data_IF_499598275267
#
_entry.id   IF_499598275267
#
_cell.length_a   1.000
_cell.length_b   1.000
_cell.length_c   1.000
_cell.angle_alpha   90.00
_cell.angle_beta   90.00
_cell.angle_gamma   90.00
#
_symmetry.space_group_name_H-M   'P 1'
#
loop_
_entity.id
_entity.type
_entity.pdbx_description
1 polymer ?
#
# COMPACT_ATOMS: atom_id res chain seq x y z
N UNK A 1 33.03 2.04 -32.37
CA UNK A 1 31.93 2.52 -32.13
C UNK A 1 31.00 1.21 -32.78
N UNK A 2 30.67 0.36 -32.18
CA UNK A 2 30.22 -1.23 -32.93
C UNK A 2 28.26 -1.24 -32.43
N UNK A 3 27.40 -1.16 -33.71
CA UNK A 3 25.96 -1.42 -33.44
C UNK A 3 25.73 -2.97 -33.31
N UNK A 4 24.73 -3.20 -32.52
CA UNK A 4 23.68 -4.92 -33.01
C UNK A 4 22.63 -4.62 -32.77
N UNK A 5 22.03 -5.38 -33.63
CA UNK A 5 20.67 -5.02 -34.25
C UNK A 5 19.72 -6.49 -34.24
N UNK A 6 18.88 -6.40 -32.79
CA UNK A 6 18.57 -7.40 -32.61
C UNK A 6 16.73 -7.00 -32.75
N UNK A 7 16.57 -8.16 -33.48
CA UNK A 7 14.33 -8.21 -33.42
C UNK A 7 14.03 -8.59 -32.10
N UNK A 8 12.69 -7.65 -31.77
CA UNK A 8 12.02 -8.07 -30.37
C UNK A 8 11.04 -9.60 -30.67
N UNK A 9 11.40 -10.54 -30.84
CA UNK A 9 10.63 -11.61 -31.30
C UNK A 9 9.95 -12.64 -29.80
N UNK A 10 11.60 -11.98 -28.88
CA UNK A 10 11.43 -12.83 -27.67
C UNK A 10 10.22 -12.50 -26.49
N UNK A 11 9.60 -10.76 -26.98
CA UNK A 11 8.61 -10.01 -26.30
C UNK A 11 7.32 -10.65 -27.38
N UNK A 12 7.36 -11.40 -28.59
CA UNK A 12 6.21 -11.32 -29.18
C UNK A 12 6.08 -9.93 -30.09
N UNK A 13 7.21 -8.96 -29.84
CA UNK A 13 7.28 -7.62 -31.15
C UNK A 13 7.88 -7.62 -32.21
N UNK A 14 7.24 -8.82 -33.35
CA UNK A 14 8.17 -8.92 -34.62
C UNK A 14 8.27 -7.49 -34.92
N UNK A 15 7.78 -6.50 -35.11
CA UNK A 15 7.47 -4.91 -35.92
C UNK A 15 8.58 -4.44 -35.17
N UNK A 16 9.19 -4.93 -34.22
CA UNK A 16 10.64 -3.58 -33.55
C UNK A 16 11.50 -4.31 -33.49
N UNK A 17 12.44 -3.24 -33.12
CA UNK A 17 14.03 -4.17 -32.89
C UNK A 17 14.93 -3.15 -31.73
N UNK A 18 15.72 -3.13 -31.60
CA UNK A 18 16.19 -3.01 -30.39
C UNK A 18 18.19 -2.61 -31.40
N UNK A 19 18.74 -1.23 -31.23
CA UNK A 19 19.96 -1.23 -31.25
C UNK A 19 20.35 -1.22 -30.52
N UNK A 20 21.53 -1.89 -29.91
CA UNK A 20 22.63 -1.91 -28.85
C UNK A 20 24.08 -1.35 -29.60
N UNK A 21 24.55 -0.17 -28.64
CA UNK A 21 25.63 0.58 -29.17
C UNK A 21 26.78 0.58 -28.17
N UNK A 22 27.99 -0.05 -28.75
CA UNK A 22 29.26 -0.14 -27.83
C UNK A 22 30.19 0.75 -28.70
N UNK A 23 31.16 0.90 -27.42
CA UNK A 23 32.14 2.53 -27.31
C UNK A 23 33.16 1.11 -28.49
N UNK A 24 33.38 0.01 -28.34
CA UNK A 24 34.51 -0.15 -28.96
C UNK A 24 33.68 -1.60 -29.60
N UNK A 25 34.95 -2.68 -29.80
CA UNK A 25 34.39 -4.36 -30.95
C UNK A 25 33.87 -4.95 -29.89
N UNK A 26 34.23 -5.05 -28.62
CA UNK A 26 33.76 -6.30 -27.84
C UNK A 26 32.28 -5.61 -27.65
N UNK A 27 31.11 -6.65 -27.71
CA UNK A 27 30.08 -6.61 -27.62
C UNK A 27 29.52 -6.90 -26.13
N UNK A 28 30.48 -6.47 -25.06
CA UNK A 28 30.16 -6.75 -23.81
C UNK A 28 29.60 -5.99 -22.99
N UNK A 29 28.80 -6.22 -21.88
CA UNK A 29 28.03 -5.01 -20.89
C UNK A 29 28.48 -4.05 -20.70
N UNK A 30 30.10 -4.32 -20.27
CA UNK A 30 30.75 -2.97 -19.68
C UNK A 30 30.77 -2.04 -21.05
N UNK A 31 31.00 -2.65 -21.98
CA UNK A 31 31.10 -1.84 -23.35
C UNK A 31 29.99 -1.28 -23.87
N UNK A 32 28.70 -1.82 -23.67
CA UNK A 32 27.83 -1.24 -23.98
C UNK A 32 26.76 0.34 -23.37
N UNK A 33 26.84 1.15 -24.47
CA UNK A 33 26.82 2.94 -24.13
C UNK A 33 25.40 2.85 -24.41
N UNK A 34 24.66 2.28 -25.28
CA UNK A 34 23.37 2.98 -25.17
C UNK A 34 21.93 1.63 -25.86
N UNK A 35 21.27 1.86 -25.84
CA UNK A 35 19.98 0.93 -25.95
C UNK A 35 18.89 1.80 -26.80
N UNK A 36 18.79 1.51 -28.22
CA UNK A 36 17.44 2.32 -28.67
C UNK A 36 16.32 1.01 -28.93
N UNK A 37 15.16 1.40 -29.24
CA UNK A 37 14.01 0.79 -29.50
C UNK A 37 13.61 1.43 -30.77
N UNK A 38 13.51 0.70 -31.61
CA UNK A 38 13.26 1.42 -32.90
C UNK A 38 12.23 0.37 -33.54
N UNK A 39 11.17 1.01 -33.95
CA UNK A 39 10.23 0.39 -35.07
C UNK A 39 10.67 0.50 -36.70
N UNK A 40 10.09 -0.84 -37.12
CA UNK A 40 10.13 -1.30 -38.48
C UNK A 40 9.27 -0.44 -39.83
N UNK A 41 9.58 0.42 -40.49
CA UNK A 41 8.84 1.37 -41.27
C UNK A 41 8.41 0.31 -42.39
N UNK A 42 6.74 0.01 -42.13
CA UNK A 42 6.55 -0.62 -43.31
C UNK A 42 6.47 -0.82 -44.55
N UNK A 43 6.56 0.45 -45.10
CA UNK A 43 6.86 0.79 -46.56
C UNK A 43 7.97 0.09 -46.97
N UNK A 44 9.27 0.98 -46.62
CA UNK A 44 10.41 0.15 -46.30
C UNK A 44 10.94 -1.29 -46.38
N UNK A 45 10.40 -1.59 -45.25
CA UNK A 45 10.74 -3.37 -44.49
C UNK A 45 10.18 -4.17 -45.77
N UNK A 46 8.65 -4.05 -46.03
CA UNK A 46 8.50 -5.21 -47.34
C UNK A 46 9.14 -4.95 -48.12
N UNK A 47 10.58 -3.99 -48.95
CA UNK A 47 11.57 -4.19 -50.04
C UNK A 47 12.68 -5.14 -49.29
N UNK A 48 12.76 -5.08 -48.33
CA UNK A 48 13.64 -5.86 -47.66
C UNK A 48 13.97 -7.01 -47.49
N UNK A 49 12.63 -7.90 -47.25
CA UNK A 49 11.95 -9.09 -47.18
C UNK A 49 12.38 -10.04 -48.32
N UNK A 50 13.56 -10.61 -48.60
CA UNK A 50 14.19 -11.67 -49.32
C UNK A 50 13.79 -12.68 -49.29
N UNK A 51 13.55 -13.39 -48.37
CA UNK A 51 13.12 -14.41 -47.99
C UNK A 51 12.03 -15.06 -47.51
N UNK A 52 10.69 -14.18 -47.15
CA UNK A 52 9.65 -14.13 -46.87
C UNK A 52 8.35 -14.24 -47.86
N UNK A 53 8.50 -14.74 -48.78
CA UNK A 53 7.81 -14.79 -50.10
C UNK A 53 6.44 -15.63 -49.86
N UNK A 54 5.51 -15.75 -51.08
CA UNK A 54 4.62 -16.44 -50.90
C UNK A 54 4.39 -18.20 -50.12
N UNK A 55 5.40 -18.44 -50.14
CA UNK A 55 5.81 -20.33 -49.99
C UNK A 55 6.68 -19.94 -49.08
N UNK A 56 7.60 -18.80 -48.84
CA UNK A 56 8.52 -18.72 -47.86
C UNK A 56 7.99 -18.25 -46.62
N UNK A 57 7.31 -18.97 -45.61
CA UNK A 57 7.26 -18.48 -43.96
C UNK A 57 7.82 -18.72 -43.06
N UNK A 58 9.12 -18.34 -42.31
CA UNK A 58 9.47 -18.60 -41.07
C UNK A 58 8.75 -19.31 -40.01
N UNK A 59 8.34 -20.44 -40.50
CA UNK A 59 7.48 -21.42 -38.82
C UNK A 59 8.60 -21.32 -37.98
N UNK A 60 8.00 -20.47 -37.25
CA UNK A 60 8.34 -20.77 -35.34
C UNK A 60 7.82 -22.03 -35.07
N UNK A 61 8.94 -22.99 -35.39
CA UNK A 61 8.58 -24.13 -34.71
C UNK A 61 8.33 -24.21 -33.16
N UNK A 62 9.19 -23.51 -32.71
CA UNK A 62 10.05 -23.71 -31.17
C UNK A 62 9.11 -22.40 -30.30
N UNK A 63 7.82 -22.33 -29.50
CA UNK A 63 7.76 -21.49 -28.54
C UNK A 63 8.51 -21.05 -27.33
N UNK A 64 9.70 -21.85 -27.14
CA UNK A 64 10.87 -21.27 -26.35
C UNK A 64 11.07 -19.56 -26.65
N UNK A 65 11.08 -18.91 -27.61
CA UNK A 65 11.69 -17.72 -27.88
C UNK A 65 10.98 -16.73 -27.29
N UNK A 66 9.75 -16.89 -27.36
CA UNK A 66 8.37 -16.11 -26.68
C UNK A 66 8.49 -16.38 -24.83
N UNK A 67 9.21 -15.12 -24.19
CA UNK A 67 9.17 -15.13 -22.84
C UNK A 67 6.96 -15.01 -22.55
N UNK A 68 6.32 -14.45 -23.18
CA UNK A 68 4.74 -14.57 -22.64
C UNK A 68 3.95 -15.80 -22.90
N UNK A 69 4.54 -16.49 -23.57
CA UNK A 69 4.25 -17.86 -23.73
C UNK A 69 4.72 -18.91 -22.92
N UNK A 70 5.72 -18.49 -21.97
CA UNK A 70 6.34 -19.41 -21.24
C UNK A 70 4.88 -19.66 -20.26
N UNK A 71 5.63 -21.26 -19.66
CA UNK A 71 4.23 -21.61 -18.70
C UNK A 71 4.62 -20.98 -17.30
N UNK A 72 6.15 -20.79 -16.97
CA UNK A 72 6.65 -20.10 -16.07
C UNK A 72 6.06 -18.87 -16.10
N UNK A 73 6.17 -17.90 -17.18
CA UNK A 73 5.45 -16.47 -16.89
C UNK A 73 4.30 -16.20 -17.00
N UNK A 74 3.20 -17.00 -17.16
CA UNK A 74 1.95 -17.14 -16.60
C UNK A 74 1.51 -17.90 -15.26
N UNK A 75 2.18 -18.81 -14.59
CA UNK A 75 2.47 -19.07 -13.52
C UNK A 75 2.61 -17.98 -12.87
N UNK A 76 3.55 -17.27 -13.04
CA UNK A 76 4.15 -16.26 -11.96
C UNK A 76 3.15 -15.11 -11.76
N UNK A 77 2.51 -15.06 -13.27
CA UNK A 77 1.59 -13.60 -13.18
C UNK A 77 0.21 -14.33 -12.44
N UNK A 78 -0.17 -15.70 -12.18
CA UNK A 78 -1.39 -16.31 -11.64
C UNK A 78 -1.11 -16.03 -10.61
N UNK A 79 0.03 -16.23 -10.01
CA UNK A 79 0.66 -16.24 -8.48
C UNK A 79 0.37 -14.71 -7.75
N UNK A 80 0.97 -13.69 -8.71
CA UNK A 80 1.00 -12.41 -8.29
C UNK A 80 -0.44 -12.29 -8.14
N UNK A 81 -1.27 -12.30 -9.28
CA UNK A 81 -2.92 -12.07 -9.20
C UNK A 81 -3.18 -12.91 -7.26
N UNK A 82 -3.34 -13.98 -7.65
CA UNK A 82 -3.61 -14.74 -5.92
C UNK A 82 -3.21 -14.01 -5.06
N UNK A 83 -1.77 -13.35 -5.10
CA UNK A 83 -1.25 -12.99 -3.75
C UNK A 83 -1.58 -11.32 -3.58
N UNK A 84 -2.26 -10.84 -4.51
CA UNK A 84 -2.96 -9.52 -4.99
C UNK A 84 -4.36 -9.32 -4.06
N UNK A 85 -4.82 -10.37 -4.21
CA UNK A 85 -6.38 -10.90 -3.99
C UNK A 85 -6.52 -11.22 -2.35
N UNK A 86 -5.70 -11.85 -2.23
CA UNK A 86 -5.08 -12.38 -0.74
C UNK A 86 -5.09 -11.27 -0.03
N UNK A 87 -4.29 -10.49 -0.27
CA UNK A 87 -3.50 -9.11 0.31
C UNK A 87 -5.25 -8.32 0.02
N UNK A 88 -5.33 -8.18 -0.76
CA UNK A 88 -6.49 -7.37 -0.77
C UNK A 88 -7.49 -8.03 0.56
N UNK A 89 -8.12 -9.06 0.46
CA UNK A 89 -8.89 -9.80 1.69
C UNK A 89 -7.98 -9.19 2.80
N UNK A 90 -7.12 -10.02 3.52
CA UNK A 90 -6.06 -9.71 4.18
C UNK A 90 -6.13 -8.41 4.93
N UNK A 91 -5.91 -7.69 4.22
CA UNK A 91 -6.13 -5.90 4.49
C UNK A 91 -7.09 -5.57 4.74
N UNK A 92 -8.28 -5.71 4.55
CA UNK A 92 -9.64 -5.46 4.67
C UNK A 92 -10.35 -6.19 6.05
N UNK A 93 -9.36 -7.37 6.64
CA UNK A 93 -9.49 -8.22 7.63
C UNK A 93 -9.17 -7.85 8.92
N UNK A 94 -7.95 -6.98 8.07
CA UNK A 94 -6.78 -6.04 9.25
C UNK A 94 -7.43 -4.92 9.80
N UNK A 95 -8.40 -3.91 8.86
CA UNK A 95 -9.26 -3.13 9.39
C UNK A 95 -11.01 -3.35 9.38
N UNK A 96 -11.06 -4.14 10.37
CA UNK A 96 -13.05 -4.35 10.12
C UNK A 96 -13.19 -2.51 10.54
N UNK A 97 -13.89 -2.51 8.90
CA UNK A 97 -15.13 -1.60 8.87
C UNK A 97 -16.00 -1.59 9.77
N UNK A 98 -16.59 -0.97 10.76
CA UNK A 98 -17.75 -0.88 11.23
C UNK A 98 -18.73 -0.61 10.28
N UNK A 99 -19.25 -1.49 9.45
CA UNK A 99 -20.19 -1.13 8.79
C UNK A 99 -21.43 -2.01 9.09
N UNK A 100 -22.06 -1.67 10.15
CA UNK A 100 -23.69 -1.71 10.76
C UNK A 100 -24.18 -2.83 9.41
N UNK A 101 -24.92 -4.40 10.01
CA UNK A 101 -25.45 -5.35 10.09
C UNK A 101 -26.63 -4.25 10.03
N UNK A 102 -27.04 -4.18 7.94
CA UNK A 102 -28.36 -3.72 7.26
C UNK A 102 -29.17 -5.21 7.65
N UNK A 103 -29.75 -5.39 8.75
CA UNK A 103 -30.95 -6.18 9.02
C UNK A 103 -32.01 -5.65 7.93
N UNK A 104 -32.65 -6.72 7.36
CA UNK A 104 -33.24 -6.68 6.17
C UNK A 104 -34.83 -6.26 7.48
N UNK A 105 -35.33 -5.19 7.46
CA UNK A 105 -36.53 -4.53 7.78
C UNK A 105 -37.68 -5.62 7.14
N UNK A 106 -37.91 -7.06 8.15
CA UNK A 106 -39.53 -7.71 7.99
C UNK A 106 -40.09 -6.94 8.84
N UNK A 107 -41.60 -6.03 8.39
CA UNK A 107 -42.68 -5.24 9.19
C UNK A 107 -43.69 -6.51 9.86
N UNK A 108 -43.79 -5.70 11.06
CA UNK A 108 -44.16 -6.30 12.31
C UNK A 108 -45.53 -6.75 12.26
N UNK A 109 -46.39 -7.42 12.85
CA UNK A 109 -47.51 -7.51 13.31
C UNK A 109 -47.74 -7.35 14.95
N UNK A 110 -48.35 -6.52 15.29
CA UNK A 110 -49.29 -6.37 16.59
C UNK A 110 -49.10 -7.28 17.36
N UNK A 111 -48.72 -6.45 18.60
CA UNK A 111 -49.50 -6.40 20.36
C UNK A 111 -49.82 -7.79 20.53
N UNK A 112 -49.62 -8.63 21.81
CA UNK A 112 -50.31 -8.68 22.88
C UNK A 112 -49.50 -8.35 24.18
N UNK A 113 -50.35 -8.10 25.44
CA UNK A 113 -49.84 -7.82 26.50
C UNK A 113 -48.96 -9.34 27.55
N UNK A 114 -48.49 -8.90 28.45
CA UNK A 114 -48.74 -9.57 29.95
C UNK A 114 -47.00 -8.76 30.19
N UNK A 115 -47.33 -8.11 31.64
CA UNK A 115 -46.82 -7.72 32.89
C UNK A 115 -45.58 -8.35 33.28
N UNK A 116 -44.59 -7.87 33.38
CA UNK A 116 -44.40 -7.19 34.92
C UNK A 116 -43.26 -6.70 35.19
N UNK A 117 -42.87 -5.91 36.58
CA UNK A 117 -42.09 -4.44 37.04
C UNK A 117 -40.74 -4.89 36.98
N UNK A 118 -39.91 -4.57 36.82
CA UNK A 118 -38.47 -4.52 37.65
C UNK A 118 -37.64 -3.17 36.60
N UNK A 119 -37.77 -2.16 38.15
CA UNK A 119 -36.73 -1.10 38.54
C UNK A 119 -35.68 -1.19 38.02
N UNK A 120 -35.06 -1.60 37.20
CA UNK A 120 -33.18 -1.30 37.07
C UNK A 120 -33.32 -0.37 36.16
N UNK A 121 -32.15 0.72 36.72
CA UNK A 121 -31.89 2.10 35.70
C UNK A 121 -31.17 1.77 34.71
N UNK A 122 -31.84 2.30 33.62
CA UNK A 122 -31.52 2.49 32.64
C UNK A 122 -30.14 3.55 32.24
N UNK A 123 -28.74 2.86 32.46
CA UNK A 123 -27.55 3.58 32.29
C UNK A 123 -27.90 4.15 31.27
N UNK A 124 -28.15 5.64 30.84
CA UNK A 124 -28.06 6.18 29.37
C UNK A 124 -26.89 5.98 29.12
N UNK A 125 -27.22 5.39 27.58
CA UNK A 125 -25.64 5.33 26.72
C UNK A 125 -25.45 6.81 26.72
N UNK A 126 -24.58 7.04 27.39
CA UNK A 126 -23.53 8.38 26.58
C UNK A 126 -23.07 8.27 25.78
N UNK A 127 -23.73 9.30 25.11
CA UNK A 127 -22.94 9.96 23.58
C UNK A 127 -21.41 9.42 23.84
N UNK A 128 -20.97 9.15 22.11
CA UNK A 128 -19.39 9.09 22.07
C UNK A 128 -18.70 10.21 22.87
N UNK A 129 -17.92 9.81 23.41
CA UNK A 129 -17.29 10.59 24.66
C UNK A 129 -16.31 11.14 23.42
N UNK A 130 -16.15 12.43 22.84
CA UNK A 130 -15.11 13.14 21.86
C UNK A 130 -14.22 13.29 22.87
N UNK A 131 -13.36 12.95 23.30
CA UNK A 131 -12.13 13.19 24.34
C UNK A 131 -11.50 14.30 23.73
N UNK A 132 -11.93 15.54 24.09
CA UNK A 132 -11.82 16.69 24.14
C UNK A 132 -10.21 17.09 23.80
N UNK A 133 -9.64 17.58 23.17
CA UNK A 133 -8.09 17.59 23.08
C UNK A 133 -7.55 18.47 24.51
N UNK A 134 -6.31 18.20 25.17
CA UNK A 134 -5.93 19.50 26.30
C UNK A 134 -5.72 20.93 25.26
N UNK A 135 -6.09 21.49 25.76
CA UNK A 135 -6.39 23.42 25.46
C UNK A 135 -4.59 23.68 26.53
N UNK A 136 -4.44 23.12 27.67
CA UNK A 136 -3.74 23.35 28.74
C UNK A 136 -2.17 22.70 28.81
N UNK A 137 -1.99 21.57 28.34
CA UNK A 137 -0.91 20.38 28.87
C UNK A 137 -0.40 20.17 27.19
N UNK A 138 0.54 19.91 27.31
CA UNK A 138 1.60 18.94 26.02
C UNK A 138 2.14 18.16 26.54
N UNK A 139 2.61 17.29 25.86
CA UNK A 139 3.72 16.04 26.06
C UNK A 139 5.19 17.29 25.31
N UNK A 140 6.50 16.81 26.13
CA UNK A 140 7.42 17.42 25.45
C UNK A 140 8.91 16.77 25.65
N UNK A 141 8.26 15.65 26.32
CA UNK A 141 9.26 14.08 26.44
C UNK A 141 9.46 13.28 26.96
N UNK A 142 10.38 12.27 27.58
CA UNK A 142 9.97 10.79 28.27
C UNK A 142 11.56 10.70 29.06
N UNK A 143 11.28 10.89 30.09
CA UNK A 143 12.76 10.85 31.27
C UNK A 143 12.24 9.64 32.20
N UNK A 144 13.64 8.92 31.60
CA UNK A 144 13.92 7.76 32.75
C UNK A 144 15.02 8.27 33.70
N UNK A 145 14.28 7.77 34.91
CA UNK A 145 15.37 8.07 36.29
C UNK A 145 15.04 6.93 37.29
N UNK A 146 16.22 6.24 37.94
CA UNK A 146 16.38 4.81 38.98
C UNK A 146 15.43 3.93 38.09
N UNK A 147 15.50 3.42 36.64
CA UNK A 147 14.84 2.21 36.59
C UNK A 147 13.08 2.75 35.99
N UNK A 148 12.90 3.71 36.26
CA UNK A 148 11.18 4.20 36.55
C UNK A 148 11.21 5.48 34.95
N UNK A 149 9.93 5.18 34.41
CA UNK A 149 9.85 6.08 33.30
C UNK A 149 8.82 6.95 33.30
N UNK A 150 8.95 8.23 33.20
CA UNK A 150 7.98 9.34 33.40
C UNK A 150 7.89 10.21 32.08
N UNK A 151 6.83 10.68 31.65
CA UNK A 151 6.32 12.19 30.38
C UNK A 151 6.24 13.32 31.22
N UNK A 152 7.06 13.94 30.58
CA UNK A 152 7.40 15.04 30.95
C UNK A 152 6.28 16.17 30.14
N UNK A 153 5.74 16.90 31.07
CA UNK A 153 4.25 17.71 30.50
C UNK A 153 4.60 19.12 30.20
N UNK A 154 4.35 20.26 29.43
CA UNK A 154 4.58 21.45 30.24
C UNK A 154 3.13 22.55 29.75
N UNK A 155 3.00 23.48 30.20
CA UNK A 155 2.06 24.33 30.26
C UNK A 155 2.57 25.14 29.14
N UNK A 156 1.59 26.22 28.81
CA UNK A 156 2.14 27.54 28.03
C UNK A 156 3.18 29.06 29.33
N UNK A 157 2.95 28.03 30.40
CA UNK A 157 3.88 28.82 31.21
C UNK A 157 5.00 29.02 31.89
N UNK A 158 5.57 27.34 31.32
CA UNK A 158 6.66 26.89 31.14
C UNK A 158 6.92 25.88 32.70
N UNK A 159 5.26 26.07 33.18
CA UNK A 159 5.20 25.23 34.24
C UNK A 159 5.66 23.26 33.54
N UNK A 160 6.60 22.51 34.70
CA UNK A 160 6.30 21.17 34.58
C UNK A 160 5.73 20.02 35.27
N UNK A 161 5.38 19.41 34.63
CA UNK A 161 4.46 18.31 35.42
C UNK A 161 5.37 16.74 35.21
N UNK A 162 5.41 15.95 35.78
CA UNK A 162 5.57 14.44 35.44
C UNK A 162 4.19 13.85 35.67
N UNK A 163 4.12 12.91 34.57
CA UNK A 163 3.96 11.83 35.01
C UNK A 163 4.25 10.50 34.54
N UNK A 164 3.48 9.38 35.59
CA UNK A 164 3.82 7.79 35.04
C UNK A 164 4.09 7.50 33.81
N UNK A 165 4.73 7.07 32.87
CA UNK A 165 4.91 6.02 31.90
C UNK A 165 3.42 5.28 31.15
N UNK A 166 3.06 4.46 32.25
CA UNK A 166 2.39 3.75 32.31
C UNK A 166 0.39 4.49 32.48
N UNK A 167 0.37 5.22 32.54
CA UNK A 167 -0.74 6.28 32.10
C UNK A 167 -0.61 6.61 30.92
N UNK A 168 -0.04 6.50 29.86
CA UNK A 168 0.10 6.73 29.08
C UNK A 168 0.06 5.54 27.76
N UNK A 169 -0.67 5.81 27.04
CA UNK A 169 -0.72 4.72 25.68
C UNK A 169 0.52 5.35 24.32
N UNK A 170 0.43 4.35 23.21
CA UNK A 170 1.64 4.52 22.19
C UNK A 170 2.89 4.60 22.33
N UNK A 171 3.73 5.00 21.92
CA UNK A 171 5.35 5.34 21.96
C UNK A 171 5.71 6.34 21.26
N UNK A 172 6.31 6.97 21.13
CA UNK A 172 7.15 8.16 20.05
C UNK A 172 6.62 9.15 19.93
N UNK A 173 6.52 9.58 18.75
CA UNK A 173 5.29 10.89 18.37
C UNK A 173 3.93 10.63 18.67
N UNK A 174 2.97 9.25 19.23
CA UNK A 174 1.97 9.17 19.05
C UNK A 174 1.70 8.52 20.54
N UNK A 175 2.51 8.88 20.82
CA UNK A 175 2.30 9.24 22.95
C UNK A 175 1.08 10.01 23.41
N UNK A 176 0.14 9.40 24.14
CA UNK A 176 -1.19 10.22 24.30
C UNK A 176 -1.33 9.37 25.66
N UNK A 177 -2.26 10.19 26.61
CA UNK A 177 -2.62 10.12 28.04
C UNK A 177 -3.61 11.12 28.03
N UNK A 178 -4.42 10.94 28.96
CA UNK A 178 -5.55 11.04 29.49
C UNK A 178 -5.28 12.02 30.84
N UNK A 179 -5.26 13.57 31.12
CA UNK A 179 -4.95 13.96 32.48
C UNK A 179 -6.48 15.18 32.61
N UNK A 180 -7.02 14.97 33.49
CA UNK A 180 -7.94 16.01 33.78
C UNK A 180 -9.15 15.51 32.86
N UNK A 181 -9.55 14.25 32.12
CA UNK A 181 -10.38 13.82 31.67
C UNK A 181 -9.99 14.49 30.23
N UNK A 182 -8.98 15.22 29.53
CA UNK A 182 -8.95 16.07 28.11
C UNK A 182 -7.37 14.69 27.76
N UNK A 183 -7.36 14.54 26.75
CA UNK A 183 -6.39 14.11 25.57
C UNK A 183 -5.13 15.20 25.54
N UNK A 184 -4.32 14.52 26.25
CA UNK A 184 -2.59 15.04 26.39
C UNK A 184 -1.71 14.15 25.45
N UNK A 185 -1.13 14.76 24.22
CA UNK A 185 -0.30 14.56 22.99
C UNK A 185 0.76 15.61 22.83
N UNK A 186 1.96 15.33 22.24
CA UNK A 186 2.58 16.13 21.34
C UNK A 186 2.09 17.56 20.96
N UNK A 187 1.05 17.44 20.38
CA UNK A 187 0.14 18.49 19.50
C UNK A 187 -0.67 19.20 20.24
N UNK A 188 -1.27 18.54 21.63
CA UNK A 188 -1.96 19.40 22.47
C UNK A 188 -1.61 20.29 22.94
N UNK A 189 -2.34 21.48 24.03
CA UNK A 189 -1.77 22.67 25.16
C UNK A 189 -2.20 24.04 23.56
N UNK A 190 -2.16 25.03 24.13
CA UNK A 190 -2.34 26.44 23.52
C UNK A 190 -1.33 26.53 22.28
N UNK A 191 -2.40 26.65 21.13
CA UNK A 191 -1.66 26.98 20.06
C UNK A 191 -0.41 28.44 20.22
N UNK A 192 0.69 28.33 19.54
CA UNK A 192 1.54 29.21 19.36
C UNK A 192 1.56 30.28 18.08
#
# INVERSE_FOLDING_TARGET
>A
MTYQMSKLTALGMSNRYRVDIFTGAKTTKTNKTFQLQRKYDKEIFQLYKSYDGENGKENVVDGRGNILKSFQFKAMIAFALILFIVGIYAFKSFFPNEQESSSKVLTPPKQEEKSVTSLQERKLFSSPIQLKLSDKWRITGELIKNGNAFVILADNQGNLRLEPRSQFQFSGRMLQGEIEGQLVNYYSGVKQ
#
